data_IF_671368689613
#
_entry.id   IF_671368689613
#
_cell.length_a   1.000
_cell.length_b   1.000
_cell.length_c   1.000
_cell.angle_alpha   90.00
_cell.angle_beta   90.00
_cell.angle_gamma   90.00
#
_symmetry.space_group_name_H-M   'P 1'
#
loop_
_entity.id
_entity.type
_entity.pdbx_description
1 polymer ?
#
# COMPACT_ATOMS: atom_id res chain seq x y z
N UNK A 1 12.75 -10.82 10.67
CA UNK A 1 11.62 -9.63 10.61
C UNK A 1 12.42 -8.02 10.06
N UNK A 2 12.66 -7.55 9.32
CA UNK A 2 12.93 -6.10 9.16
C UNK A 2 11.94 -5.45 9.14
N UNK A 3 12.06 -4.15 9.23
CA UNK A 3 10.54 -3.20 9.74
C UNK A 3 10.71 -2.12 8.69
N UNK A 4 9.95 -1.15 7.40
CA UNK A 4 10.14 0.21 7.03
C UNK A 4 8.57 0.99 7.60
N UNK A 5 8.64 1.84 7.37
CA UNK A 5 7.80 3.53 7.49
C UNK A 5 7.55 3.89 6.41
N UNK A 6 6.82 4.36 6.06
CA UNK A 6 6.30 5.21 4.99
C UNK A 6 6.84 6.30 5.72
N UNK A 7 6.76 7.43 4.34
CA UNK A 7 7.76 8.56 4.82
C UNK A 7 6.82 10.09 4.52
N UNK A 8 5.42 9.27 3.93
CA UNK A 8 4.76 11.10 3.69
C UNK A 8 4.40 11.82 4.81
N UNK A 9 4.07 11.16 5.83
CA UNK A 9 3.83 11.41 6.90
C UNK A 9 4.98 13.15 7.33
N UNK A 10 5.86 11.99 7.21
CA UNK A 10 7.15 12.95 7.70
C UNK A 10 7.80 13.61 6.44
N UNK A 11 7.58 13.48 5.16
CA UNK A 11 7.71 14.10 3.94
C UNK A 11 6.69 15.57 4.28
N UNK A 12 5.61 15.67 4.54
CA UNK A 12 4.63 16.98 4.47
C UNK A 12 5.27 17.92 5.73
N UNK A 13 6.12 17.52 6.29
CA UNK A 13 7.00 18.46 7.80
C UNK A 13 8.34 18.71 7.16
N UNK A 14 9.23 17.99 6.58
CA UNK A 14 10.54 18.05 6.22
C UNK A 14 10.80 17.96 4.85
N UNK A 15 9.79 17.04 4.03
CA UNK A 15 10.22 17.09 2.34
C UNK A 15 10.77 15.69 2.41
N UNK A 16 10.52 14.85 1.26
CA UNK A 16 11.23 13.34 1.21
C UNK A 16 12.38 13.18 1.70
N UNK A 17 13.27 13.73 1.11
CA UNK A 17 14.98 14.21 1.01
C UNK A 17 14.85 13.85 2.49
N UNK A 18 14.77 14.43 3.62
CA UNK A 18 15.15 14.23 4.75
C UNK A 18 14.09 13.16 5.52
N UNK A 19 12.96 13.66 5.05
CA UNK A 19 11.98 12.11 5.68
C UNK A 19 12.48 10.96 5.36
N UNK A 20 13.32 10.68 4.42
CA UNK A 20 14.42 9.29 4.07
C UNK A 20 15.53 9.06 5.09
N UNK A 21 16.15 10.32 5.29
CA UNK A 21 17.15 10.32 5.97
C UNK A 21 17.03 9.89 7.87
N UNK A 22 15.66 10.80 7.73
CA UNK A 22 15.21 10.88 9.37
C UNK A 22 14.63 9.29 9.67
N UNK A 23 13.88 8.84 8.91
CA UNK A 23 13.59 7.06 9.04
C UNK A 23 14.62 6.12 9.17
N UNK A 24 16.24 6.37 8.25
CA UNK A 24 17.27 5.89 8.62
C UNK A 24 18.15 6.45 9.96
N UNK A 25 17.55 7.43 10.32
CA UNK A 25 18.22 7.71 12.03
C UNK A 25 17.58 7.38 12.68
N UNK A 26 15.83 7.18 12.73
CA UNK A 26 14.75 6.28 13.88
C UNK A 26 15.34 5.01 13.76
N UNK A 27 16.16 3.91 12.94
CA UNK A 27 16.96 3.07 13.13
C UNK A 27 15.52 1.76 11.82
N UNK A 28 14.80 2.44 11.23
CA UNK A 28 14.57 1.21 10.59
C UNK A 28 15.18 1.02 9.39
N UNK A 29 14.73 -0.19 8.66
CA UNK A 29 15.67 -1.24 7.96
C UNK A 29 15.51 -0.94 6.56
N UNK A 30 14.35 -0.16 5.99
CA UNK A 30 13.99 0.33 5.12
C UNK A 30 12.84 1.57 5.32
N UNK A 31 12.56 1.74 3.91
CA UNK A 31 11.39 3.11 3.75
C UNK A 31 10.79 3.01 2.73
N UNK A 32 8.92 3.11 2.60
CA UNK A 32 8.12 2.86 2.27
C UNK A 32 8.07 4.32 1.06
N UNK A 33 7.85 3.99 -0.36
CA UNK A 33 7.58 5.34 -0.98
C UNK A 33 6.11 5.81 -1.32
N UNK A 34 5.53 6.82 -0.60
CA UNK A 34 4.66 7.23 -0.35
C UNK A 34 4.11 8.17 -2.11
N UNK A 35 3.39 7.79 -2.63
CA UNK A 35 3.69 8.75 -4.15
C UNK A 35 1.75 9.20 -4.14
N UNK A 36 1.49 9.71 -3.08
CA UNK A 36 0.21 10.28 -3.23
C UNK A 36 -0.09 11.58 -3.82
N UNK A 37 1.48 12.34 -3.61
CA UNK A 37 1.48 13.91 -3.99
C UNK A 37 1.69 14.09 -5.63
N UNK A 38 2.05 12.76 -5.94
CA UNK A 38 2.03 13.02 -7.60
C UNK A 38 0.80 12.98 -8.61
N UNK A 39 -0.39 12.78 -8.01
CA UNK A 39 -1.79 13.34 -8.51
C UNK A 39 -2.68 13.94 -7.37
N UNK A 40 -3.37 15.11 -7.28
CA UNK A 40 -4.59 15.43 -6.38
C UNK A 40 -5.65 14.99 -7.11
N UNK A 41 -7.11 14.34 -6.14
CA UNK A 41 -8.14 14.10 -6.62
C UNK A 41 -9.37 15.18 -5.58
N UNK A 42 -10.33 15.75 -6.61
CA UNK A 42 -11.06 16.21 -5.77
C UNK A 42 -12.59 15.41 -5.62
N UNK A 43 -12.52 14.67 -4.85
CA UNK A 43 -13.70 13.57 -4.05
C UNK A 43 -15.33 14.38 -4.55
N UNK A 44 -15.98 15.58 -4.05
CA UNK A 44 -16.88 16.46 -4.64
C UNK A 44 -16.77 16.56 -6.01
N UNK A 45 -16.32 16.68 -6.24
CA UNK A 45 -15.89 17.06 -8.12
C UNK A 45 -15.99 15.48 -8.96
N UNK A 46 -15.37 14.47 -8.09
CA UNK A 46 -14.57 13.43 -8.67
C UNK A 46 -13.76 13.37 -10.34
N UNK A 47 -12.77 14.73 -9.85
CA UNK A 47 -11.81 15.14 -10.95
C UNK A 47 -10.85 15.08 -10.20
N UNK A 48 -9.17 14.48 -11.10
CA UNK A 48 -7.99 14.77 -10.86
C UNK A 48 -7.94 16.03 -10.97
N UNK A 49 -6.74 16.83 -9.74
CA UNK A 49 -6.33 18.00 -9.61
C UNK A 49 -4.98 18.06 -9.99
N UNK A 50 -4.36 19.33 -10.38
CA UNK A 50 -2.99 19.33 -10.91
C UNK A 50 -2.34 19.44 -9.28
N UNK A 51 -0.68 18.53 -9.83
CA UNK A 51 -0.17 19.03 -8.38
C UNK A 51 1.50 19.66 -8.78
N UNK A 52 2.03 20.09 -7.80
CA UNK A 52 3.42 21.21 -8.14
C UNK A 52 4.47 20.31 -7.64
N UNK A 53 4.19 18.71 -7.14
CA UNK A 53 4.84 17.87 -6.33
C UNK A 53 6.12 17.25 -7.60
N UNK A 54 7.35 17.31 -7.40
CA UNK A 54 8.68 16.35 -8.03
C UNK A 54 8.02 15.77 -8.80
N UNK A 55 7.03 14.62 -8.43
CA UNK A 55 6.91 13.31 -8.68
C UNK A 55 6.03 13.70 -9.84
N UNK A 56 4.91 14.71 -10.29
CA UNK A 56 4.22 15.38 -10.89
C UNK A 56 4.78 15.93 -12.19
N UNK A 57 5.95 16.26 -11.85
CA UNK A 57 6.82 16.83 -12.93
C UNK A 57 7.24 16.06 -14.13
N UNK A 58 8.13 16.44 -15.37
CA UNK A 58 8.28 15.94 -16.28
C UNK A 58 10.14 14.54 -15.99
N UNK A 59 10.35 15.56 -14.50
CA UNK A 59 11.84 14.87 -13.94
C UNK A 59 11.30 14.29 -12.60
N UNK A 60 10.10 13.52 -12.46
CA UNK A 60 9.56 12.19 -11.74
C UNK A 60 10.64 11.01 -11.21
N UNK A 61 11.33 10.76 -12.32
CA UNK A 61 12.23 9.52 -12.32
C UNK A 61 13.42 9.98 -11.54
N UNK A 62 13.78 11.11 -12.12
CA UNK A 62 14.86 11.86 -11.47
C UNK A 62 14.95 11.92 -9.76
N UNK A 63 13.86 12.21 -9.81
CA UNK A 63 13.40 12.38 -7.97
C UNK A 63 13.34 11.17 -7.63
N UNK A 64 12.86 10.36 -7.98
CA UNK A 64 12.92 8.93 -7.39
C UNK A 64 13.80 8.09 -6.99
N UNK A 65 15.16 8.44 -8.46
CA UNK A 65 16.63 8.32 -8.09
C UNK A 65 17.38 9.00 -7.07
N UNK A 66 17.07 10.40 -7.35
CA UNK A 66 17.40 11.04 -6.21
C UNK A 66 17.30 10.45 -4.39
N UNK A 67 15.71 10.19 -4.13
CA UNK A 67 15.53 9.79 -2.76
C UNK A 67 16.62 8.02 -2.27
N UNK A 68 16.39 6.88 -3.71
CA UNK A 68 17.12 6.33 -3.51
C UNK A 68 18.59 6.17 -3.13
N UNK A 69 19.23 7.76 -3.77
CA UNK A 69 20.22 7.53 -3.09
C UNK A 69 20.63 8.14 -1.96
N UNK A 70 19.68 8.69 -1.22
CA UNK A 70 19.59 9.09 -0.17
C UNK A 70 19.61 7.99 0.91
N UNK A 71 18.82 7.15 0.51
CA UNK A 71 18.45 5.87 1.35
C UNK A 71 20.14 5.25 1.36
N UNK A 72 20.40 4.72 0.12
CA UNK A 72 21.56 4.33 0.31
C UNK A 72 23.04 4.90 0.69
N UNK A 73 23.09 5.87 0.97
CA UNK A 73 23.92 7.06 1.48
C UNK A 73 23.47 6.72 3.38
N UNK A 74 22.63 6.47 3.31
CA UNK A 74 22.50 6.45 4.78
C UNK A 74 22.14 4.77 5.28
N UNK A 75 22.17 4.06 4.69
CA UNK A 75 22.52 2.61 4.96
C UNK A 75 21.10 2.16 4.90
N UNK A 76 20.32 2.68 4.22
CA UNK A 76 18.51 1.60 4.23
C UNK A 76 18.03 1.65 2.74
N UNK A 77 17.05 1.10 2.36
CA UNK A 77 16.64 1.09 0.75
C UNK A 77 15.14 0.73 0.89
N UNK A 78 14.11 1.45 -0.76
CA UNK A 78 13.22 1.15 -0.70
C UNK A 78 12.90 0.01 -0.70
N UNK A 79 12.02 -0.74 0.22
CA UNK A 79 11.41 -2.22 0.07
C UNK A 79 9.94 -1.84 -0.83
N UNK A 80 8.88 -1.23 -0.52
CA UNK A 80 8.03 -1.05 -1.48
C UNK A 80 7.28 0.26 -1.53
N UNK A 81 6.10 0.73 -1.84
CA UNK A 81 5.49 2.60 -2.59
C UNK A 81 4.18 1.68 -2.67
N UNK A 82 3.47 3.09 -2.25
CA UNK A 82 2.34 3.18 -2.62
C UNK A 82 1.78 4.00 -3.78
N UNK A 83 1.12 3.83 -4.31
CA UNK A 83 0.38 4.15 -5.61
C UNK A 83 -0.26 5.67 -5.22
N UNK A 84 -0.72 6.54 -6.33
CA UNK A 84 -1.72 7.37 -5.98
C UNK A 84 -3.07 6.66 -6.20
N UNK A 85 -4.18 7.22 -5.26
CA UNK A 85 -5.59 6.91 -5.26
C UNK A 85 -6.64 7.89 -5.19
N UNK A 86 -7.96 7.92 -6.13
CA UNK A 86 -8.70 5.86 -6.50
C UNK A 86 -8.31 5.57 -7.49
N UNK A 87 -8.46 4.08 -7.89
CA UNK A 87 -7.76 3.69 -8.65
C UNK A 87 -8.59 3.86 -10.57
N UNK A 88 -9.11 5.22 -10.38
CA UNK A 88 -10.27 5.01 -11.28
C UNK A 88 -9.61 5.62 -12.84
N UNK A 89 -9.84 5.19 -14.03
CA UNK A 89 -9.61 5.18 -15.50
C UNK A 89 -8.47 6.73 -15.90
N UNK A 90 -9.11 7.79 -15.21
CA UNK A 90 -8.36 8.82 -15.17
C UNK A 90 -6.72 8.97 -14.57
N UNK A 91 -6.87 7.98 -13.60
CA UNK A 91 -5.62 7.83 -13.06
C UNK A 91 -4.56 7.04 -13.27
N UNK A 92 -4.59 5.92 -14.40
CA UNK A 92 -4.09 5.21 -14.87
C UNK A 92 -2.88 5.56 -15.44
N UNK A 93 -2.62 6.93 -16.29
CA UNK A 93 -0.99 6.95 -16.20
C UNK A 93 -0.23 7.41 -15.25
N UNK A 94 -0.94 7.45 -13.87
CA UNK A 94 -0.24 7.60 -12.38
C UNK A 94 0.10 6.92 -11.74
N UNK A 95 -0.52 5.63 -12.41
CA UNK A 95 -0.21 4.51 -11.67
C UNK A 95 0.96 4.04 -12.38
N UNK A 96 1.07 4.07 -13.77
CA UNK A 96 2.16 3.47 -14.50
C UNK A 96 3.26 4.47 -13.85
N UNK A 97 3.05 5.73 -13.76
CA UNK A 97 4.49 6.46 -13.43
C UNK A 97 4.88 6.04 -11.41
N UNK A 98 3.62 5.40 -11.32
CA UNK A 98 4.15 4.95 -9.74
C UNK A 98 5.13 3.91 -10.05
N UNK A 99 4.34 2.81 -10.79
CA UNK A 99 5.30 1.63 -10.82
C UNK A 99 6.80 1.87 -11.61
N UNK A 100 7.30 2.68 -12.37
CA UNK A 100 8.36 3.52 -13.04
C UNK A 100 9.32 4.28 -11.50
N UNK A 101 8.64 5.13 -11.06
CA UNK A 101 9.07 5.49 -9.57
C UNK A 101 9.19 4.24 -8.68
N UNK A 102 9.00 3.83 -7.97
CA UNK A 102 8.94 1.83 -7.31
C UNK A 102 10.48 1.33 -8.35
N UNK A 103 10.35 1.28 -9.07
CA UNK A 103 11.51 0.56 -9.82
C UNK A 103 12.84 1.33 -9.83
N UNK A 104 12.83 2.96 -10.04
CA UNK A 104 13.61 3.76 -10.05
C UNK A 104 14.06 3.63 -8.59
N UNK A 105 13.22 3.87 -7.37
CA UNK A 105 13.56 3.73 -6.28
C UNK A 105 14.21 2.94 -5.79
N UNK A 106 14.30 1.78 -5.97
CA UNK A 106 15.16 0.16 -5.97
C UNK A 106 13.25 -0.79 -4.90
N UNK A 107 12.10 0.16 -4.76
CA UNK A 107 11.65 -1.28 -4.58
C UNK A 107 11.07 -2.28 -5.29
N UNK A 108 10.40 -2.87 -4.96
CA UNK A 108 9.89 -4.04 -5.57
C UNK A 108 8.64 -4.65 -5.41
N UNK A 109 8.00 -3.45 -4.88
CA UNK A 109 6.31 -4.04 -4.86
C UNK A 109 5.69 -2.83 -4.58
N UNK A 110 4.71 -2.47 -5.63
CA UNK A 110 4.25 -1.07 -5.35
C UNK A 110 2.32 -1.47 -5.33
N UNK A 111 2.10 -0.73 -4.44
CA UNK A 111 0.36 -1.05 -4.04
C UNK A 111 -0.15 -0.15 -4.68
N UNK A 112 -1.07 -0.76 -5.24
CA UNK A 112 -2.02 -0.28 -5.84
C UNK A 112 -3.69 -0.59 -5.65
N UNK A 113 -4.25 0.33 -4.95
CA UNK A 113 -5.85 -0.19 -4.96
C UNK A 113 -6.36 -0.47 -5.60
N UNK A 114 -7.33 -2.16 -5.19
CA UNK A 114 -8.48 -2.49 -5.93
C UNK A 114 -9.59 -0.45 -6.17
N UNK A 115 -10.69 -0.65 -7.07
CA UNK A 115 -11.58 -0.20 -6.56
C UNK A 115 -12.63 -0.83 -5.73
N UNK A 116 -13.53 0.16 -4.18
CA UNK A 116 -14.21 -0.52 -3.61
C UNK A 116 -15.28 -1.03 -3.84
N UNK A 117 -15.43 -0.53 -4.61
CA UNK A 117 -17.06 -1.26 -5.08
C UNK A 117 -17.55 -1.69 -5.86
N UNK A 118 -16.06 -2.68 -6.98
CA UNK A 118 -15.95 -3.29 -8.22
C UNK A 118 -15.57 -4.92 -7.25
N UNK A 119 -16.51 -5.57 -8.19
CA UNK A 119 -15.91 -6.98 -7.95
C UNK A 119 -14.50 -7.50 -8.62
N UNK A 120 -14.20 -8.47 -8.44
CA UNK A 120 -13.26 -9.20 -8.54
C UNK A 120 -12.60 -8.75 -10.06
N UNK A 121 -13.51 -9.54 -10.71
CA UNK A 121 -12.81 -9.82 -12.63
C UNK A 121 -13.22 -8.36 -12.88
N UNK A 122 -14.28 -7.11 -12.68
CA UNK A 122 -13.99 -5.50 -12.94
C UNK A 122 -12.64 -5.14 -12.74
N UNK A 123 -12.38 -5.72 -11.39
CA UNK A 123 -10.99 -5.19 -10.50
C UNK A 123 -9.94 -5.74 -11.48
N UNK A 124 -9.69 -6.80 -11.67
CA UNK A 124 -8.91 -7.88 -12.84
C UNK A 124 -8.68 -7.19 -13.91
N UNK A 125 -9.62 -6.23 -14.66
CA UNK A 125 -9.34 -5.72 -15.89
C UNK A 125 -8.18 -4.56 -15.66
N UNK A 126 -7.96 -4.02 -14.52
CA UNK A 126 -7.25 -3.10 -14.27
C UNK A 126 -6.01 -3.38 -14.00
N UNK A 127 -5.34 -4.13 -13.49
CA UNK A 127 -4.20 -5.33 -13.26
C UNK A 127 -3.91 -5.94 -14.07
N UNK A 128 -4.69 -6.25 -15.61
CA UNK A 128 -4.20 -6.88 -16.47
C UNK A 128 -3.60 -5.59 -17.46
N UNK A 129 -4.39 -4.75 -17.57
CA UNK A 129 -3.73 -3.01 -17.83
C UNK A 129 -2.11 -2.95 -17.52
N UNK A 130 -2.07 -3.44 -16.17
CA UNK A 130 -0.72 -3.04 -15.64
C UNK A 130 0.61 -4.11 -15.42
N UNK A 131 -0.25 -4.98 -15.23
CA UNK A 131 0.72 -6.05 -14.86
C UNK A 131 1.94 -6.74 -15.87
N UNK A 132 2.13 -6.29 -17.22
CA UNK A 132 2.76 -6.62 -18.30
C UNK A 132 3.83 -5.27 -18.58
N UNK A 133 2.96 -3.88 -17.70
CA UNK A 133 4.63 -2.75 -17.40
C UNK A 133 5.08 -3.18 -16.77
N UNK A 134 4.78 -3.56 -15.38
CA UNK A 134 5.22 -4.03 -14.34
C UNK A 134 6.28 -4.65 -14.14
N UNK A 135 5.83 -5.47 -14.83
CA UNK A 135 6.40 -7.00 -15.27
C UNK A 135 8.26 -6.57 -15.94
N UNK A 136 8.12 -5.88 -16.66
CA UNK A 136 9.09 -5.15 -18.02
C UNK A 136 10.17 -4.29 -16.79
N UNK A 137 9.29 -3.45 -16.01
CA UNK A 137 9.95 -2.49 -14.57
C UNK A 137 11.01 -3.32 -13.89
N UNK A 138 10.39 -4.88 -13.90
CA UNK A 138 10.66 -5.91 -12.26
C UNK A 138 10.12 -5.68 -11.07
N UNK A 139 8.76 -5.00 -11.32
CA UNK A 139 8.20 -4.80 -10.24
C UNK A 139 6.87 -5.34 -10.31
N UNK A 140 6.79 -5.97 -8.75
CA UNK A 140 5.20 -6.88 -8.63
C UNK A 140 4.06 -5.77 -7.92
N UNK A 141 2.93 -5.83 -8.80
CA UNK A 141 1.93 -4.79 -7.97
C UNK A 141 0.87 -5.99 -6.51
N UNK A 142 0.59 -5.18 -5.66
CA UNK A 142 0.10 -5.59 -4.46
C UNK A 142 -0.92 -4.59 -4.36
N UNK A 143 -2.50 -5.69 -4.40
CA UNK A 143 -3.56 -5.04 -4.09
C UNK A 143 -3.50 -5.35 -2.70
N UNK A 144 -4.65 -4.75 -2.19
CA UNK A 144 -4.55 -4.65 -0.76
C UNK A 144 -6.10 -4.54 -0.33
N UNK A 145 -6.44 -5.01 1.00
CA UNK A 145 -8.15 -4.97 1.71
C UNK A 145 -8.08 -3.70 1.85
N UNK A 146 -9.48 -2.93 1.28
CA UNK A 146 -10.18 -2.15 1.27
C UNK A 146 -11.27 -1.91 2.37
N UNK A 147 -12.03 -0.79 3.36
CA UNK A 147 -13.15 -0.92 3.37
C UNK A 147 -14.07 0.21 3.19
N UNK A 148 -15.42 0.04 3.26
CA UNK A 148 -16.49 1.53 2.83
C UNK A 148 -16.88 2.01 4.45
N UNK A 149 -17.44 2.98 4.85
CA UNK A 149 -18.28 3.48 5.98
C UNK A 149 -20.12 3.29 5.72
N UNK A 150 -20.05 2.83 6.73
CA UNK A 150 -21.66 3.04 6.71
C UNK A 150 -22.01 3.83 7.82
N UNK A 151 -23.19 5.34 7.14
CA UNK A 151 -23.08 6.25 8.04
C UNK A 151 -24.31 6.17 9.01
N UNK A 152 -25.44 4.88 8.95
CA UNK A 152 -26.17 4.07 9.85
C UNK A 152 -25.55 3.67 10.64
N UNK A 153 -24.61 2.85 10.92
CA UNK A 153 -24.23 1.81 12.07
C UNK A 153 -22.83 3.05 12.29
N UNK A 154 -22.10 3.94 11.65
CA UNK A 154 -21.04 4.40 11.97
C UNK A 154 -20.30 2.79 12.24
N UNK A 155 -20.00 2.22 11.19
CA UNK A 155 -18.97 1.38 11.35
C UNK A 155 -18.48 1.36 9.71
N UNK A 156 -17.11 0.44 9.84
CA UNK A 156 -16.76 -0.28 8.28
C UNK A 156 -17.63 -0.99 7.83
N UNK A 157 -17.60 -1.35 6.44
CA UNK A 157 -18.32 -1.82 5.78
C UNK A 157 -17.99 -2.59 4.95
N UNK A 158 -18.31 -3.66 3.99
CA UNK A 158 -17.91 -4.60 2.37
C UNK A 158 -17.13 -3.40 1.79
N UNK A 159 -15.88 -3.62 1.41
CA UNK A 159 -15.23 -3.15 0.31
C UNK A 159 -14.53 -4.12 -0.75
N UNK A 160 -13.73 -4.09 -1.73
CA UNK A 160 -13.11 -4.91 -2.54
C UNK A 160 -11.57 -5.36 -1.63
N UNK A 161 -11.60 -6.90 -1.46
CA UNK A 161 -10.47 -7.41 -0.46
C UNK A 161 -10.38 -7.16 0.85
N UNK A 162 -11.97 -6.87 1.37
CA UNK A 162 -12.09 -6.68 2.70
C UNK A 162 -12.44 -8.09 3.72
N UNK A 163 -12.52 -9.47 3.05
CA UNK A 163 -12.45 -10.73 3.80
C UNK A 163 -11.41 -11.61 3.12
N UNK A 164 -11.25 -12.38 3.47
CA UNK A 164 -10.13 -13.58 3.30
C UNK A 164 -10.92 -14.09 2.06
N UNK A 165 -11.92 -14.77 1.68
CA UNK A 165 -12.58 -14.83 0.80
C UNK A 165 -12.82 -14.17 -0.53
N UNK A 166 -12.97 -12.91 -0.14
CA UNK A 166 -13.13 -11.45 -1.27
C UNK A 166 -11.64 -11.44 -1.72
N UNK A 167 -10.48 -11.36 -1.00
CA UNK A 167 -9.17 -11.63 -1.43
C UNK A 167 -8.49 -12.35 -2.14
N UNK A 168 -9.10 -13.24 -1.77
CA UNK A 168 -8.78 -14.63 -2.46
C UNK A 168 -9.68 -14.56 -4.03
N UNK A 169 -10.71 -14.24 -3.83
CA UNK A 169 -11.01 -14.30 -5.28
C UNK A 169 -10.62 -12.97 -6.21
N UNK A 170 -10.03 -12.05 -5.55
CA UNK A 170 -9.71 -11.07 -6.46
C UNK A 170 -8.11 -11.54 -6.93
N UNK A 171 -6.95 -12.21 -6.03
CA UNK A 171 -6.04 -12.35 -6.48
C UNK A 171 -6.10 -13.72 -7.54
N UNK A 172 -6.99 -14.55 -7.46
CA UNK A 172 -7.47 -15.72 -8.26
C UNK A 172 -8.23 -14.99 -10.00
N UNK A 173 -8.45 -14.12 -9.64
CA UNK A 173 -9.24 -13.15 -10.87
C UNK A 173 -8.08 -12.78 -11.82
N UNK A 174 -6.65 -12.65 -11.30
CA UNK A 174 -6.21 -11.92 -11.83
C UNK A 174 -5.00 -13.35 -11.80
N UNK A 175 -4.79 -14.12 -10.93
CA UNK A 175 -4.10 -15.23 -11.21
C UNK A 175 -2.81 -15.37 -11.99
N UNK A 176 -2.01 -14.21 -11.30
CA UNK A 176 -0.52 -13.91 -11.89
C UNK A 176 0.85 -13.84 -10.41
N UNK A 177 1.59 -14.66 -10.86
CA UNK A 177 2.82 -14.46 -10.07
C UNK A 177 3.55 -13.37 -10.08
N UNK A 178 3.16 -12.52 -10.50
CA UNK A 178 3.71 -10.89 -10.04
C UNK A 178 2.44 -10.13 -9.88
N UNK A 179 0.96 -10.49 -9.30
CA UNK A 179 0.17 -9.77 -8.25
C UNK A 179 -0.05 -10.76 -7.11
N UNK A 180 0.23 -9.87 -6.29
CA UNK A 180 0.04 -10.17 -4.76
C UNK A 180 -0.80 -9.53 -3.66
N UNK A 181 -0.36 -9.82 -2.14
CA UNK A 181 -1.53 -9.13 -1.44
C UNK A 181 -0.71 -8.50 -0.22
N UNK A 182 -1.00 -7.40 -0.19
CA UNK A 182 -0.58 -6.15 0.80
C UNK A 182 -1.92 -6.50 1.94
N UNK A 183 -1.56 -6.75 3.15
CA UNK A 183 -2.25 -6.48 4.03
C UNK A 183 -2.51 -5.18 5.24
N UNK A 184 -3.55 -4.29 5.09
CA UNK A 184 -3.76 -3.50 6.35
C UNK A 184 -3.71 -4.18 7.08
N UNK A 185 -3.30 -4.26 8.30
CA UNK A 185 -3.58 -4.48 9.80
C UNK A 185 -4.89 -3.76 10.10
N UNK A 186 -4.93 -2.62 10.20
CA UNK A 186 -5.95 -2.09 10.78
C UNK A 186 -6.84 -1.92 10.26
N UNK A 187 -6.99 -2.15 8.69
CA UNK A 187 -8.17 -2.39 8.00
C UNK A 187 -8.92 -3.63 8.01
N UNK A 188 -8.12 -4.67 8.63
CA UNK A 188 -8.65 -6.49 8.51
C UNK A 188 -8.89 -6.09 9.98
N UNK A 189 -9.23 -4.92 10.86
CA UNK A 189 -9.39 -5.67 12.64
C UNK A 189 -10.87 -4.03 12.63
N UNK A 190 -10.81 -3.62 11.85
CA UNK A 190 -11.66 -2.65 11.17
C UNK A 190 -13.64 -3.69 11.83
N UNK A 191 -14.59 -3.11 12.79
CA UNK A 191 -15.48 -3.47 12.80
C UNK A 191 -16.86 -3.51 11.59
N UNK A 192 -17.42 -4.56 11.75
CA UNK A 192 -18.22 -4.47 10.27
C UNK A 192 -17.60 -4.99 9.36
N UNK A 193 -16.12 -5.19 8.76
CA UNK A 193 -15.42 -5.56 7.80
C UNK A 193 -15.74 -7.50 7.96
N UNK A 194 -15.23 -7.92 9.12
CA UNK A 194 -15.40 -9.30 9.76
C UNK A 194 -14.64 -10.36 9.48
N UNK A 195 -13.29 -10.15 9.10
CA UNK A 195 -12.20 -11.32 8.72
C UNK A 195 -11.39 -11.35 10.14
N UNK A 196 -10.95 -10.16 10.64
CA UNK A 196 -9.66 -10.09 11.07
C UNK A 196 -8.42 -10.21 11.00
N UNK A 197 -7.32 -9.80 11.28
CA UNK A 197 -5.55 -10.05 10.40
C UNK A 197 -5.10 -11.44 10.66
N UNK A 198 -5.33 -11.91 11.88
CA UNK A 198 -5.03 -12.98 11.91
C UNK A 198 -5.55 -14.29 10.94
N UNK A 199 -6.60 -13.95 10.93
CA UNK A 199 -7.61 -14.95 9.95
C UNK A 199 -7.08 -15.14 8.46
N UNK A 200 -6.97 -13.44 7.98
CA UNK A 200 -6.54 -13.07 6.55
C UNK A 200 -4.80 -13.60 6.03
N UNK A 201 -4.09 -13.51 7.56
CA UNK A 201 -2.51 -13.50 7.08
C UNK A 201 -2.65 -14.96 6.69
N UNK A 202 -3.06 -16.01 7.53
CA UNK A 202 -3.14 -17.64 6.93
C UNK A 202 -4.35 -17.84 6.14
N UNK A 203 -4.63 -16.93 5.43
CA UNK A 203 -5.69 -17.04 4.10
C UNK A 203 -5.13 -17.35 3.12
N UNK A 204 -3.92 -15.78 3.30
CA UNK A 204 -3.27 -15.21 1.97
C UNK A 204 -2.24 -16.09 2.13
N UNK A 205 -1.55 -16.65 3.31
CA UNK A 205 -0.35 -17.21 3.11
C UNK A 205 0.61 -16.92 1.93
N UNK A 206 1.13 -17.83 0.99
CA UNK A 206 2.85 -17.26 0.40
C UNK A 206 1.94 -15.81 -0.81
N UNK A 207 0.90 -16.18 -0.56
CA UNK A 207 0.57 -14.55 -1.60
C UNK A 207 0.88 -13.54 -0.80
N UNK A 208 0.49 -13.57 0.50
CA UNK A 208 0.70 -11.86 1.25
C UNK A 208 2.69 -11.65 1.37
N UNK A 209 2.82 -10.17 0.63
CA UNK A 209 3.97 -9.73 0.27
C UNK A 209 4.34 -9.02 0.76
N UNK A 210 3.51 -8.23 1.26
CA UNK A 210 3.48 -6.76 1.96
C UNK A 210 2.02 -6.24 3.24
N UNK A 211 2.73 -5.66 3.76
CA UNK A 211 1.97 -5.59 5.24
C UNK A 211 1.83 -3.68 5.56
N UNK A 212 0.73 -3.34 5.52
CA UNK A 212 0.75 -1.81 5.81
C UNK A 212 0.51 -2.52 7.62
N UNK A 213 1.30 -1.52 8.47
CA UNK A 213 1.23 -1.65 10.07
C UNK A 213 0.96 -0.91 10.88
N UNK A 214 -0.57 -0.12 11.55
CA UNK A 214 -0.37 0.44 12.28
C UNK A 214 -1.64 0.18 13.13
N UNK A 215 -2.12 1.04 14.35
CA UNK A 215 -2.93 0.20 15.83
C UNK A 215 -4.15 1.41 15.18
N UNK A 216 -5.23 0.69 16.02
CA UNK A 216 -6.50 1.43 15.60
C UNK A 216 -7.09 0.91 16.91
N UNK A 217 -8.51 2.02 17.28
CA UNK A 217 -9.68 1.43 17.84
C UNK A 217 -10.47 0.59 17.43
N UNK A 218 -10.60 0.06 16.23
CA UNK A 218 -11.12 -1.02 15.31
C UNK A 218 -12.54 -0.50 14.94
N UNK A 219 -12.17 0.75 14.97
CA UNK A 219 -13.83 1.95 14.59
C UNK A 219 -12.92 2.59 12.99
N UNK A 220 -12.12 3.71 13.52
CA UNK A 220 -11.53 4.38 12.53
C UNK A 220 -10.65 3.77 11.98
N UNK A 221 -10.11 3.96 11.04
CA UNK A 221 -8.96 4.36 10.16
C UNK A 221 -8.12 4.94 10.78
N UNK A 222 -7.66 4.96 12.17
CA UNK A 222 -6.70 6.19 12.63
C UNK A 222 -5.49 6.05 12.57
N UNK A 223 -4.55 4.95 11.96
CA UNK A 223 -3.32 4.99 11.41
C UNK A 223 -2.17 5.45 12.85
N UNK A 224 -2.51 4.75 13.83
CA UNK A 224 -1.93 4.98 15.53
C UNK A 224 -0.64 4.21 15.34
N UNK A 225 0.42 4.77 16.42
CA UNK A 225 1.73 3.78 16.78
C UNK A 225 1.00 2.60 16.67
N UNK A 226 1.80 1.68 16.37
CA UNK A 226 1.59 -0.23 16.94
C UNK A 226 1.72 -0.12 19.08
N UNK A 227 0.85 -0.60 19.60
CA UNK A 227 0.91 -1.27 20.73
C UNK A 227 -0.10 0.38 21.63
N UNK A 228 -0.32 1.28 21.11
CA UNK A 228 -1.30 2.49 21.50
C UNK A 228 -2.35 2.32 21.61
N UNK A 229 -3.05 1.41 21.02
CA UNK A 229 -4.11 1.39 20.78
C UNK A 229 -5.15 -0.13 20.78
N UNK A 230 -6.21 -0.72 20.44
CA UNK A 230 -6.50 -2.07 20.78
C UNK A 230 -6.28 -3.54 19.69
N UNK A 231 -5.40 -3.04 18.62
CA UNK A 231 -4.48 -4.50 18.26
C UNK A 231 -3.99 -5.55 18.87
N UNK A 232 -4.58 -6.71 18.74
CA UNK A 232 -3.68 -7.56 19.43
C UNK A 232 -2.50 -8.09 18.59
N UNK A 233 -1.06 -7.05 18.62
CA UNK A 233 0.03 -7.39 17.54
C UNK A 233 0.37 -9.22 18.04
N UNK A 234 0.66 -9.67 19.06
CA UNK A 234 0.99 -10.92 19.81
C UNK A 234 0.37 -11.81 18.55
N UNK A 235 -1.02 -12.03 18.65
CA UNK A 235 -1.34 -12.97 17.67
C UNK A 235 -1.48 -12.31 16.00
N UNK A 236 -0.54 -11.42 15.70
CA UNK A 236 -0.78 -11.24 14.10
C UNK A 236 1.12 -11.53 13.85
N UNK A 237 1.80 -11.34 14.77
CA UNK A 237 3.36 -12.02 15.21
C UNK A 237 3.47 -13.53 15.09
N UNK A 238 2.37 -14.07 15.61
CA UNK A 238 2.47 -15.45 15.59
C UNK A 238 1.60 -15.74 14.19
N UNK A 239 0.46 -15.43 14.12
CA UNK A 239 0.46 -15.81 12.49
C UNK A 239 1.31 -15.48 11.42
N UNK A 240 2.12 -14.28 10.87
CA UNK A 240 2.69 -14.41 10.60
C UNK A 240 3.70 -15.11 10.54
N UNK A 241 4.68 -15.82 11.37
CA UNK A 241 5.76 -16.31 11.63
C UNK A 241 5.04 -18.27 11.30
N UNK A 242 3.71 -18.24 11.46
CA UNK A 242 3.26 -19.87 11.42
C UNK A 242 3.22 -19.38 9.35
N UNK A 243 3.08 -18.83 8.82
CA UNK A 243 3.26 -19.00 7.25
C UNK A 243 4.55 -18.21 6.51
N UNK A 244 5.78 -18.08 7.78
CA UNK A 244 7.16 -18.44 7.48
C UNK A 244 6.57 -16.98 6.66
N UNK A 245 6.65 -15.90 6.73
CA UNK A 245 6.04 -14.37 6.50
C UNK A 245 8.05 -13.90 6.12
N UNK A 246 8.22 -13.63 5.01
CA UNK A 246 9.68 -12.98 4.66
C UNK A 246 10.05 -11.38 4.39
N UNK A 247 8.50 -11.08 4.50
CA UNK A 247 8.52 -9.16 4.06
C UNK A 247 8.85 -8.29 4.80
N UNK A 248 9.03 -7.44 4.57
CA UNK A 248 9.04 -5.87 5.66
C UNK A 248 7.90 -5.69 6.32
#
# INVERSE_FOLDING_TARGET
MKISTEIGSAAQLVGEEKAVEYVAKAGFDAWDFSMFDMCGYDWRKKVLVPSDHPLASVDYLKFARKLKQIGLDNGIVCNQSHAPFPSIPPMRPFLKRAIECTAEAGGKICIIHPDNDKSAEENAEMYFDLLPFAKECGVKIATENMWNWNEKTEEACFAACATSESFLEHLNAVNDSSFVACLDIGHAEMRGVGSGAVNMIRALGPHLQALHIHDTDKIHDSHQIPFSMAIDFQSIVAALKEIHYQGY
#
